data_IF_324849326009
#
_entry.id   IF_324849326009
#
_cell.length_a   1.000
_cell.length_b   1.000
_cell.length_c   1.000
_cell.angle_alpha   90.00
_cell.angle_beta   90.00
_cell.angle_gamma   90.00
#
_symmetry.space_group_name_H-M   'P 1'
#
loop_
_entity.id
_entity.type
_entity.pdbx_description
1 polymer ?
#
# COMPACT_ATOMS: atom_id res chain seq x y z
N UNK A 1 -23.84 -11.74 -2.08
CA UNK A 1 -25.19 -11.31 -3.09
C UNK A 1 -24.73 -11.67 -4.54
N UNK A 2 -24.03 -11.05 -4.74
CA UNK A 2 -23.46 -11.58 -6.49
C UNK A 2 -23.85 -13.29 -6.59
N UNK A 3 -23.26 -14.38 -6.14
CA UNK A 3 -23.20 -15.59 -6.05
C UNK A 3 -24.80 -15.86 -6.10
N UNK A 4 -25.64 -15.63 -4.97
CA UNK A 4 -26.47 -15.89 -4.73
C UNK A 4 -27.89 -15.52 -5.90
N UNK A 5 -27.34 -14.72 -6.22
CA UNK A 5 -28.43 -13.76 -7.51
C UNK A 5 -28.11 -14.65 -9.10
N UNK A 6 -26.72 -14.59 -9.24
CA UNK A 6 -25.65 -15.29 -10.99
C UNK A 6 -25.84 -16.52 -10.51
N UNK A 7 -25.85 -17.23 -10.04
CA UNK A 7 -25.44 -18.88 -9.82
C UNK A 7 -26.49 -19.53 -9.44
N UNK A 8 -26.21 -20.66 -9.64
CA UNK A 8 -27.36 -22.06 -9.07
C UNK A 8 -26.53 -22.69 -7.75
N UNK A 9 -25.70 -22.21 -7.44
CA UNK A 9 -24.79 -22.68 -6.08
C UNK A 9 -25.34 -23.05 -5.08
N UNK A 10 -25.60 -23.85 -4.20
CA UNK A 10 -26.21 -23.79 -2.62
C UNK A 10 -25.47 -23.19 -1.88
N UNK A 11 -26.57 -22.74 -0.83
CA UNK A 11 -26.38 -21.86 0.44
C UNK A 11 -25.02 -21.98 0.87
N UNK A 12 -25.28 -23.68 1.10
CA UNK A 12 -23.51 -24.51 2.28
C UNK A 12 -22.59 -24.12 0.90
N UNK A 13 -22.32 -24.12 -0.32
CA UNK A 13 -20.99 -24.05 -1.09
C UNK A 13 -20.74 -21.82 -0.79
N UNK A 14 -21.87 -21.84 -0.85
CA UNK A 14 -21.63 -19.70 -0.85
C UNK A 14 -21.28 -19.77 0.33
N UNK A 15 -21.55 -20.21 1.07
CA UNK A 15 -20.94 -19.99 2.69
C UNK A 15 -20.05 -20.25 3.02
N UNK A 16 -19.49 -22.40 2.61
CA UNK A 16 -17.87 -22.35 2.30
C UNK A 16 -16.96 -21.43 1.82
N UNK A 17 -17.21 -20.95 0.64
CA UNK A 17 -16.37 -20.00 0.03
C UNK A 17 -16.28 -18.21 0.72
N UNK A 18 -17.55 -17.67 1.13
CA UNK A 18 -17.32 -17.05 1.99
C UNK A 18 -16.74 -16.66 3.40
N UNK A 19 -16.93 -17.81 3.95
CA UNK A 19 -16.33 -18.45 5.58
C UNK A 19 -17.23 -17.68 6.30
N UNK A 20 -19.08 -17.58 5.92
CA UNK A 20 -19.37 -17.07 6.69
C UNK A 20 -21.34 -18.65 6.89
N UNK A 21 -21.87 -18.29 7.45
CA UNK A 21 -22.94 -19.27 7.93
C UNK A 21 -23.54 -19.30 7.07
N UNK A 22 -24.36 -20.87 6.50
CA UNK A 22 -25.36 -20.99 5.59
C UNK A 22 -26.83 -20.14 6.22
N UNK A 23 -27.04 -20.27 7.96
CA UNK A 23 -28.19 -19.42 7.82
C UNK A 23 -28.33 -17.78 7.49
N UNK A 24 -26.80 -17.16 7.06
CA UNK A 24 -26.38 -15.53 7.25
C UNK A 24 -26.90 -15.45 5.26
N UNK A 25 -26.31 -16.66 4.55
CA UNK A 25 -26.61 -16.61 3.20
C UNK A 25 -28.34 -16.65 3.15
N UNK A 26 -28.95 -17.45 3.92
CA UNK A 26 -30.53 -17.66 3.50
C UNK A 26 -31.02 -16.69 4.30
N UNK A 27 -30.70 -15.73 5.04
CA UNK A 27 -31.41 -14.47 5.43
C UNK A 27 -31.06 -13.43 4.11
N UNK A 28 -29.76 -13.24 3.89
CA UNK A 28 -29.55 -12.63 2.63
C UNK A 28 -30.29 -12.77 1.18
N UNK A 29 -30.38 -13.96 1.34
CA UNK A 29 -31.55 -14.47 -0.17
C UNK A 29 -33.29 -14.20 0.26
N UNK A 30 -33.34 -14.66 1.52
CA UNK A 30 -34.96 -13.97 1.86
C UNK A 30 -35.03 -12.39 2.23
N UNK A 31 -34.07 -11.50 1.90
CA UNK A 31 -34.15 -10.04 2.22
C UNK A 31 -34.48 -9.29 3.56
N UNK A 32 -34.03 -10.42 4.54
CA UNK A 32 -33.98 -9.80 5.79
C UNK A 32 -33.03 -9.27 6.44
N UNK A 33 -31.88 -9.44 5.73
CA UNK A 33 -30.53 -8.73 6.26
C UNK A 33 -30.59 -7.32 5.40
N UNK A 34 -30.18 -6.86 5.82
CA UNK A 34 -29.99 -4.92 5.60
C UNK A 34 -29.31 -4.67 4.41
N UNK A 35 -29.96 -4.82 3.07
CA UNK A 35 -28.90 -4.33 1.72
C UNK A 35 -28.20 -3.88 1.49
N UNK A 36 -27.21 -3.56 2.23
CA UNK A 36 -26.10 -2.41 2.43
C UNK A 36 -24.98 -2.80 1.65
N UNK A 37 -24.85 -4.26 1.45
CA UNK A 37 -23.75 -4.42 0.82
C UNK A 37 -23.73 -5.03 -1.09
N UNK A 38 -23.26 -4.11 -1.69
CA UNK A 38 -23.15 -4.12 -2.90
C UNK A 38 -21.99 -5.62 -3.21
N UNK A 39 -23.24 -6.39 -3.63
CA UNK A 39 -22.28 -7.80 -4.25
C UNK A 39 -21.35 -7.51 -5.52
N UNK A 40 -19.79 -7.40 -4.78
CA UNK A 40 -18.60 -8.34 -5.78
C UNK A 40 -19.03 -8.72 -6.61
N UNK A 41 -18.48 -8.95 -8.03
CA UNK A 41 -18.69 -9.88 -8.92
C UNK A 41 -17.10 -10.70 -8.79
N UNK A 42 -17.37 -12.43 -8.03
CA UNK A 42 -16.15 -12.16 -7.78
C UNK A 42 -15.24 -13.00 -8.84
N UNK A 43 -16.04 -13.20 -10.22
CA UNK A 43 -15.26 -13.11 -11.81
C UNK A 43 -14.66 -12.39 -12.36
N UNK A 44 -15.23 -11.00 -11.89
CA UNK A 44 -14.52 -9.89 -12.47
C UNK A 44 -13.42 -9.53 -11.45
N UNK A 45 -13.26 -9.90 -10.29
CA UNK A 45 -12.51 -9.82 -9.32
C UNK A 45 -11.24 -11.01 -9.26
N UNK A 46 -11.20 -11.80 -10.55
CA UNK A 46 -10.43 -13.18 -10.87
C UNK A 46 -9.98 -13.79 -9.80
N UNK A 47 -11.31 -14.33 -9.02
CA UNK A 47 -11.14 -15.18 -7.33
C UNK A 47 -11.72 -16.39 -8.05
N UNK A 48 -12.57 -16.63 -9.15
CA UNK A 48 -13.53 -17.71 -9.09
C UNK A 48 -13.44 -17.49 -11.28
N UNK A 49 -13.34 -18.74 -11.72
CA UNK A 49 -13.72 -18.89 -12.90
C UNK A 49 -14.99 -19.24 -13.47
N UNK A 50 -15.47 -19.31 -14.68
CA UNK A 50 -16.82 -19.39 -14.86
C UNK A 50 -16.95 -20.91 -14.85
N UNK A 51 -16.14 -21.46 -15.43
CA UNK A 51 -15.98 -23.05 -15.20
C UNK A 51 -15.85 -23.87 -14.21
N UNK A 52 -14.86 -22.95 -12.98
CA UNK A 52 -15.58 -23.30 -11.31
C UNK A 52 -16.88 -23.46 -11.13
N UNK A 53 -17.34 -22.25 -11.06
CA UNK A 53 -18.64 -22.12 -10.78
C UNK A 53 -19.70 -23.19 -11.58
N UNK A 54 -19.48 -23.73 -12.74
CA UNK A 54 -19.91 -24.37 -13.47
C UNK A 54 -20.25 -25.82 -12.82
N UNK A 55 -18.91 -26.21 -12.75
CA UNK A 55 -18.41 -26.86 -12.24
C UNK A 55 -19.18 -27.45 -10.74
N UNK A 56 -19.34 -26.80 -9.78
CA UNK A 56 -19.81 -26.58 -8.48
C UNK A 56 -21.74 -26.53 -8.38
N UNK A 57 -21.85 -25.67 -9.62
CA UNK A 57 -23.55 -26.31 -10.05
C UNK A 57 -24.14 -27.42 -10.39
N UNK A 58 -23.01 -28.22 -10.72
CA UNK A 58 -23.75 -29.56 -11.68
C UNK A 58 -23.33 -30.76 -10.04
N UNK A 59 -22.59 -30.62 -9.26
CA UNK A 59 -22.39 -31.00 -8.12
C UNK A 59 -22.70 -30.52 -6.56
N UNK A 60 -23.99 -30.44 -6.04
CA UNK A 60 -23.73 -30.02 -4.86
C UNK A 60 -22.73 -30.41 -3.69
N UNK A 61 -22.01 -31.11 -3.77
CA UNK A 61 -20.78 -31.84 -3.00
C UNK A 61 -19.90 -30.93 -3.06
N UNK A 62 -19.50 -30.32 -4.20
CA UNK A 62 -18.41 -29.98 -4.29
C UNK A 62 -17.98 -28.49 -3.84
N UNK A 63 -17.11 -28.04 -3.07
CA UNK A 63 -16.42 -27.03 -2.63
C UNK A 63 -16.20 -26.08 -3.91
N UNK A 64 -16.24 -24.65 -3.76
CA UNK A 64 -15.36 -23.50 -4.53
C UNK A 64 -14.21 -23.90 -4.47
N UNK A 65 -12.95 -23.57 -5.40
CA UNK A 65 -11.48 -23.39 -4.96
C UNK A 65 -11.80 -21.47 -5.43
N UNK A 66 -10.69 -20.80 -4.96
CA UNK A 66 -10.62 -19.47 -5.28
C UNK A 66 -8.89 -19.89 -6.77
N UNK A 67 -9.68 -19.58 -7.60
CA UNK A 67 -8.81 -19.25 -8.82
C UNK A 67 -7.52 -18.32 -8.33
N UNK A 68 -6.12 -18.87 -7.64
CA UNK A 68 -5.40 -18.11 -7.37
C UNK A 68 -4.91 -17.41 -8.45
N UNK A 69 -5.31 -15.97 -8.88
CA UNK A 69 -4.37 -15.13 -9.85
C UNK A 69 -3.03 -14.61 -9.25
N UNK A 70 -1.86 -15.17 -10.43
CA UNK A 70 -0.69 -14.24 -9.34
C UNK A 70 -0.53 -12.88 -9.15
N UNK A 71 -1.92 -11.92 -9.50
CA UNK A 71 -1.66 -10.58 -9.51
C UNK A 71 -2.22 -10.31 -8.05
N UNK A 72 -2.70 -11.34 -8.21
CA UNK A 72 -3.35 -11.42 -6.29
C UNK A 72 -2.06 -11.27 -5.19
N UNK A 73 -1.29 -12.17 -5.40
CA UNK A 73 0.03 -12.13 -4.76
C UNK A 73 1.00 -11.00 -4.85
N UNK A 74 1.15 -9.86 -6.58
CA UNK A 74 1.43 -8.80 -6.60
C UNK A 74 0.97 -7.79 -5.26
N UNK A 75 -0.28 -7.73 -5.48
CA UNK A 75 -1.13 -6.68 -4.99
C UNK A 75 -1.16 -7.13 -3.09
N UNK A 76 -0.91 -7.94 -3.08
CA UNK A 76 -0.46 -8.58 -1.37
C UNK A 76 1.13 -7.67 -0.99
N UNK A 77 1.86 -7.62 -1.87
CA UNK A 77 3.32 -7.27 -1.78
C UNK A 77 3.38 -6.12 -2.02
N UNK A 78 2.18 -5.14 -2.59
CA UNK A 78 2.25 -3.92 -2.42
C UNK A 78 1.49 -3.09 -0.85
N UNK A 79 1.90 -3.77 -0.22
CA UNK A 79 1.89 -3.14 1.26
C UNK A 79 2.31 -1.53 0.77
N UNK A 80 1.13 -0.85 0.50
CA UNK A 80 1.53 0.74 0.04
C UNK A 80 2.04 1.24 1.57
N UNK A 81 4.03 1.35 1.69
CA UNK A 81 4.23 1.68 2.43
C UNK A 81 3.50 3.21 2.88
N UNK A 82 2.56 3.40 3.67
CA UNK A 82 1.67 4.69 5.02
C UNK A 82 3.15 5.18 5.25
N UNK A 83 3.00 6.74 4.33
CA UNK A 83 4.01 7.02 4.51
C UNK A 83 4.04 7.25 6.43
N UNK A 84 5.09 6.80 6.62
CA UNK A 84 5.05 6.76 8.46
C UNK A 84 5.42 8.57 9.03
N UNK A 85 4.18 8.47 9.86
CA UNK A 85 4.11 9.79 10.43
C UNK A 85 5.38 10.28 11.25
N UNK A 86 6.16 10.86 10.65
CA UNK A 86 6.57 12.09 11.40
C UNK A 86 6.68 12.78 12.54
N UNK A 87 6.60 12.23 14.03
CA UNK A 87 6.41 13.48 15.32
C UNK A 87 6.72 14.74 15.05
N UNK A 88 6.00 15.37 15.85
CA UNK A 88 6.22 16.46 15.42
C UNK A 88 8.02 16.89 15.79
N UNK A 89 8.27 16.60 16.65
CA UNK A 89 9.58 16.81 17.73
C UNK A 89 10.15 16.34 16.34
N UNK A 90 10.39 15.15 15.60
CA UNK A 90 11.38 14.62 14.64
C UNK A 90 11.00 15.91 13.05
N UNK A 91 9.92 17.26 13.47
CA UNK A 91 10.32 17.40 12.16
C UNK A 91 11.42 18.81 12.20
N UNK A 92 11.86 19.35 12.77
CA UNK A 92 13.13 20.29 13.45
C UNK A 92 14.28 19.47 12.67
N UNK A 93 14.33 17.77 12.40
CA UNK A 93 15.30 17.12 12.33
C UNK A 93 15.79 16.99 10.73
N UNK A 94 14.49 17.52 10.00
CA UNK A 94 14.40 17.47 8.60
C UNK A 94 15.59 18.73 7.79
N UNK A 95 15.32 19.68 7.98
CA UNK A 95 16.00 20.74 7.72
C UNK A 95 17.34 20.24 7.96
N UNK A 96 18.14 19.98 9.00
CA UNK A 96 19.34 19.16 9.48
C UNK A 96 19.77 18.59 8.62
N UNK A 97 19.33 17.37 8.02
CA UNK A 97 19.51 16.18 7.46
C UNK A 97 19.16 16.48 5.76
N UNK A 98 18.51 18.02 5.06
CA UNK A 98 18.73 18.79 4.33
C UNK A 98 19.68 19.25 4.05
N UNK A 99 20.30 19.96 4.95
CA UNK A 99 21.67 20.55 5.04
C UNK A 99 23.09 19.57 4.62
N UNK A 100 22.49 18.84 5.64
CA UNK A 100 23.94 17.85 5.79
C UNK A 100 23.76 17.06 4.29
N UNK A 101 22.65 16.78 4.04
CA UNK A 101 23.04 16.37 2.78
C UNK A 101 23.47 16.87 1.35
N UNK A 102 23.17 18.27 0.95
CA UNK A 102 23.67 19.51 0.44
C UNK A 102 24.74 19.54 0.44
N UNK A 103 25.13 19.73 1.52
CA UNK A 103 27.14 19.95 2.13
C UNK A 103 27.68 18.39 1.57
N UNK A 104 27.30 17.47 1.74
CA UNK A 104 27.99 16.27 1.72
C UNK A 104 27.77 15.75 -0.33
N UNK A 105 26.91 15.96 -0.55
CA UNK A 105 26.72 15.86 -1.99
C UNK A 105 26.37 16.81 -2.43
N UNK A 106 26.93 17.58 -2.82
CA UNK A 106 26.63 18.51 -4.04
C UNK A 106 25.79 18.74 -5.47
N UNK A 107 25.65 17.27 -5.77
CA UNK A 107 24.88 17.15 -7.17
C UNK A 107 23.91 16.23 -7.05
N UNK A 108 23.49 16.18 -5.90
CA UNK A 108 22.58 15.33 -5.38
C UNK A 108 21.35 15.48 -5.81
N UNK A 109 20.29 15.25 -6.48
CA UNK A 109 19.36 15.65 -7.10
C UNK A 109 17.86 16.09 -6.02
N UNK A 110 17.09 17.12 -6.47
CA UNK A 110 15.77 17.14 -5.33
C UNK A 110 15.02 15.72 -5.10
N UNK A 111 14.64 14.98 -6.64
CA UNK A 111 13.79 13.83 -6.26
C UNK A 111 14.51 12.90 -5.09
N UNK A 112 15.37 12.52 -4.79
CA UNK A 112 16.30 11.67 -4.34
C UNK A 112 16.36 12.39 -2.66
N UNK A 113 16.75 14.12 -2.39
CA UNK A 113 16.44 14.67 -1.15
C UNK A 113 14.68 13.91 -0.33
N UNK A 114 14.07 14.47 -1.06
CA UNK A 114 12.53 14.39 -1.35
C UNK A 114 11.81 12.99 -0.92
N UNK A 115 12.56 11.72 -1.90
CA UNK A 115 12.39 10.05 -1.35
C UNK A 115 12.99 9.96 0.23
N UNK A 116 14.55 10.08 0.28
CA UNK A 116 14.87 9.99 1.42
C UNK A 116 14.56 10.42 2.52
N UNK A 117 14.51 11.61 2.71
CA UNK A 117 14.00 12.64 3.49
C UNK A 117 12.18 12.10 4.01
N UNK A 118 11.79 12.52 3.31
CA UNK A 118 10.01 12.63 2.90
C UNK A 118 9.69 14.23 3.66
N UNK A 119 10.64 15.02 2.55
CA UNK A 119 9.85 16.74 2.27
C UNK A 119 9.15 17.44 1.17
N UNK A 120 9.39 18.04 0.79
CA UNK A 120 8.75 18.74 -0.59
C UNK A 120 9.86 19.85 -1.21
N UNK A 121 9.93 20.16 -2.11
CA UNK A 121 10.85 20.52 -3.09
C UNK A 121 10.81 22.35 -2.49
N UNK A 122 10.09 22.61 -1.81
CA UNK A 122 9.98 24.29 -1.55
C UNK A 122 10.81 23.83 -0.07
N UNK A 123 10.97 23.53 0.87
CA UNK A 123 11.61 22.98 1.92
C UNK A 123 13.25 23.00 1.68
N UNK A 124 13.76 22.66 0.52
CA UNK A 124 14.67 21.97 -0.45
C UNK A 124 15.70 22.90 -0.83
N UNK A 125 14.75 23.85 -1.15
CA UNK A 125 15.14 25.45 -1.83
C UNK A 125 15.30 26.33 -0.47
N UNK A 126 14.55 26.35 0.07
CA UNK A 126 14.69 27.34 1.02
C UNK A 126 15.98 26.76 1.94
N UNK A 127 16.29 25.61 1.64
CA UNK A 127 17.61 25.59 2.89
C UNK A 127 18.70 26.31 1.45
N UNK A 128 18.77 25.40 0.68
CA UNK A 128 19.48 25.63 -0.44
C UNK A 128 20.15 27.39 -0.19
N UNK A 129 18.94 28.14 -0.36
CA UNK A 129 19.08 29.32 -0.99
C UNK A 129 19.21 29.92 0.54
N UNK A 130 19.09 29.70 1.69
CA UNK A 130 19.26 30.37 2.97
C UNK A 130 18.12 30.44 3.59
N UNK A 131 16.97 30.57 2.90
CA UNK A 131 15.70 31.21 3.07
C UNK A 131 14.86 31.06 3.89
N UNK A 132 15.19 29.91 4.57
CA UNK A 132 14.00 28.93 5.43
C UNK A 132 13.99 29.88 6.91
N UNK A 133 13.33 29.79 7.44
CA UNK A 133 13.29 30.61 9.15
C UNK A 133 13.73 30.40 9.98
N UNK A 134 14.04 29.19 10.33
CA UNK A 134 15.40 28.70 11.06
C UNK A 134 16.31 28.39 10.91
N UNK A 135 17.02 29.11 9.66
CA UNK A 135 18.42 29.17 9.48
C UNK A 135 19.40 29.48 9.87
N UNK A 136 19.16 29.89 11.30
CA UNK A 136 20.55 30.39 11.86
C UNK A 136 21.09 29.07 12.96
N UNK A 137 19.84 28.20 13.36
CA UNK A 137 19.80 27.27 14.09
C UNK A 137 20.10 25.87 13.37
N UNK A 138 19.78 25.83 12.16
CA UNK A 138 20.41 24.65 11.52
C UNK A 138 22.06 23.90 11.50
N UNK A 139 21.78 22.93 11.91
CA UNK A 139 22.95 22.21 12.03
C UNK A 139 23.36 21.09 10.76
N UNK A 140 24.30 20.82 10.32
CA UNK A 140 24.68 19.82 9.25
C UNK A 140 24.16 18.46 10.55
N UNK A 141 23.30 17.43 10.10
CA UNK A 141 23.42 16.46 10.94
C UNK A 141 23.36 15.34 9.54
N UNK A 142 23.44 13.93 10.19
CA UNK A 142 23.70 12.96 9.35
C UNK A 142 21.83 12.31 9.59
N UNK A 143 21.26 12.44 8.19
CA UNK A 143 19.92 11.69 8.20
C UNK A 143 19.88 10.38 8.70
N UNK A 144 21.15 9.44 8.85
CA UNK A 144 21.09 8.39 9.61
C UNK A 144 20.90 8.21 10.69
N UNK A 145 21.97 9.10 11.19
CA UNK A 145 21.82 8.74 12.40
C UNK A 145 21.30 9.60 13.23
N UNK A 146 20.04 10.52 12.65
CA UNK A 146 18.58 11.15 12.79
C UNK A 146 17.82 10.50 12.65
N UNK A 147 17.71 8.74 12.50
CA UNK A 147 16.95 8.07 11.92
C UNK A 147 16.21 8.39 11.36
N UNK A 148 16.11 9.02 9.96
CA UNK A 148 15.19 9.81 9.40
C UNK A 148 15.43 8.05 7.64
N UNK A 149 16.28 8.20 7.50
CA UNK A 149 16.61 6.84 6.46
C UNK A 149 17.71 6.29 6.57
N UNK A 150 17.52 4.86 6.61
CA UNK A 150 18.07 3.63 6.38
C UNK A 150 19.76 4.03 6.05
N UNK A 151 20.72 3.30 6.30
CA UNK A 151 22.11 3.46 5.20
C UNK A 151 21.93 2.95 4.38
N UNK A 152 21.35 2.08 4.32
CA UNK A 152 21.27 1.13 2.57
C UNK A 152 20.24 2.27 1.66
N UNK A 153 18.94 2.91 1.83
CA UNK A 153 18.88 3.97 1.47
C UNK A 153 19.71 4.69 0.70
N UNK A 154 20.62 5.15 2.02
CA UNK A 154 21.38 6.65 1.19
C UNK A 154 22.92 5.70 0.79
N UNK A 155 23.50 5.01 0.72
CA UNK A 155 23.94 4.59 0.18
C UNK A 155 23.79 4.29 -1.46
N UNK A 156 22.35 3.70 -1.73
CA UNK A 156 21.81 3.92 -3.25
C UNK A 156 22.08 5.04 -3.59
N UNK A 157 21.60 6.10 -2.80
CA UNK A 157 21.73 7.44 -3.92
C UNK A 157 23.38 7.61 -3.61
N UNK A 158 23.79 7.53 -3.06
CA UNK A 158 25.21 7.92 -3.08
C UNK A 158 25.91 7.26 -4.52
N UNK A 159 25.35 5.85 -4.92
CA UNK A 159 25.93 5.01 -5.76
C UNK A 159 25.45 5.27 -7.07
N UNK A 160 24.55 5.70 -6.88
CA UNK A 160 23.36 6.72 -8.32
C UNK A 160 24.21 8.20 -8.85
N UNK A 161 24.96 8.49 -7.92
CA UNK A 161 25.68 10.01 -7.43
C UNK A 161 27.49 9.87 -8.26
N UNK A 162 27.49 8.92 -8.30
CA UNK A 162 29.40 8.28 -8.81
C UNK A 162 28.88 8.45 -10.56
N UNK A 163 29.60 9.00 -11.42
CA UNK A 163 29.50 9.07 -12.65
C UNK A 163 30.51 7.39 -13.29
N UNK A 164 29.72 7.03 -14.18
CA UNK A 164 30.15 6.02 -15.05
C UNK A 164 31.54 5.29 -14.96
#
# INVERSE_FOLDING_TARGET
>A
MWLIENTSLTFKQIADFCGIHEFEIKGMADGEVAQSIKGLNPIANGQLTLEEIERCSKDPNTNLQISYSPADELMKNQKKQRAKYTPIARRQDKPDAIYWLLSNYPNIQDHQIIKLIGTTKTTIDAIRTRSHWNMNSIRPRDPVLLGICSQIDLNKIVESLKPP
#
